data_IF_418346671518
#
_entry.id   IF_418346671518
#
_cell.length_a   1.000
_cell.length_b   1.000
_cell.length_c   1.000
_cell.angle_alpha   90.00
_cell.angle_beta   90.00
_cell.angle_gamma   90.00
#
_symmetry.space_group_name_H-M   'P 1'
#
loop_
_entity.id
_entity.type
_entity.pdbx_description
1 polymer ?
#
# COMPACT_ATOMS: atom_id res chain seq x y z
N UNK A 1 -8.08 -18.00 -10.77
CA UNK A 1 -8.37 -17.12 -9.98
C UNK A 1 -7.53 -15.82 -10.37
N UNK A 2 -8.19 -14.42 -10.04
CA UNK A 2 -7.66 -12.96 -10.31
C UNK A 2 -6.40 -12.72 -9.38
N UNK A 3 -5.95 -11.82 -9.16
CA UNK A 3 -5.07 -10.96 -8.32
C UNK A 3 -5.47 -9.33 -8.59
N UNK A 4 -5.77 -8.76 -7.00
CA UNK A 4 -5.94 -7.64 -7.06
C UNK A 4 -4.75 -7.05 -6.61
N UNK A 5 -3.49 -6.44 -6.87
CA UNK A 5 -2.84 -5.58 -6.39
C UNK A 5 -3.60 -4.18 -5.64
N UNK A 6 -3.19 -3.72 -4.50
CA UNK A 6 -3.62 -2.79 -3.91
C UNK A 6 -2.43 -2.06 -3.20
N UNK A 7 -2.39 -0.68 -3.20
CA UNK A 7 -1.72 0.45 -2.44
C UNK A 7 -2.85 1.38 -1.91
N UNK A 8 -2.68 2.17 -0.72
CA UNK A 8 -2.91 3.09 -0.06
C UNK A 8 -2.09 4.09 0.48
N UNK A 9 -2.38 5.42 -0.09
CA UNK A 9 -2.24 6.40 0.13
C UNK A 9 -2.79 7.64 1.36
N UNK A 10 -1.76 7.79 2.23
CA UNK A 10 -2.70 8.30 3.97
C UNK A 10 -1.82 9.50 3.73
N UNK A 11 -2.93 10.43 5.13
CA UNK A 11 -3.10 12.07 5.54
C UNK A 11 -2.49 11.54 6.91
N UNK A 12 -2.03 12.58 7.56
CA UNK A 12 -2.34 12.97 9.28
C UNK A 12 -3.69 12.96 9.71
N UNK A 13 -4.37 12.27 10.97
CA UNK A 13 -5.06 12.96 11.56
C UNK A 13 -4.54 13.72 12.79
N UNK A 14 -5.09 15.04 13.04
CA UNK A 14 -4.36 15.74 13.80
C UNK A 14 -4.54 15.24 15.21
N UNK A 15 -3.98 15.65 16.31
CA UNK A 15 -3.75 15.01 17.37
C UNK A 15 -5.11 15.14 18.40
N UNK A 16 -5.45 16.40 17.89
CA UNK A 16 -6.84 17.18 18.73
C UNK A 16 -8.13 16.13 18.22
N UNK A 17 -8.02 15.63 17.41
CA UNK A 17 -9.42 14.96 16.67
C UNK A 17 -9.11 13.20 16.49
N UNK A 18 -7.77 13.05 17.45
CA UNK A 18 -7.58 11.15 18.07
C UNK A 18 -8.78 11.09 19.14
N UNK A 19 -9.42 10.68 19.32
CA UNK A 19 -10.45 10.39 20.23
C UNK A 19 -10.93 8.38 20.80
N UNK A 20 -11.77 8.44 21.38
CA UNK A 20 -11.66 6.95 21.95
C UNK A 20 -12.16 6.16 20.82
N UNK A 21 -13.23 6.59 19.93
CA UNK A 21 -13.65 5.88 18.55
C UNK A 21 -12.42 6.11 17.84
N UNK A 22 -11.67 7.05 17.29
CA UNK A 22 -10.52 7.35 16.10
C UNK A 22 -9.58 7.08 16.49
N UNK A 23 -8.73 6.34 16.88
CA UNK A 23 -6.59 6.04 17.54
C UNK A 23 -6.35 6.39 16.84
N UNK A 24 -6.36 6.39 15.53
CA UNK A 24 -5.29 6.04 14.66
C UNK A 24 -4.71 7.64 13.84
N UNK A 25 -3.43 7.45 13.75
CA UNK A 25 -2.54 9.04 13.16
C UNK A 25 -2.57 8.77 11.88
N UNK A 26 -3.28 8.34 10.88
CA UNK A 26 -3.71 8.36 9.44
C UNK A 26 -5.15 8.13 9.42
N UNK A 27 -5.44 8.38 7.65
CA UNK A 27 -6.49 8.59 7.24
C UNK A 27 -6.71 7.83 6.05
N UNK A 28 -7.01 6.85 5.03
CA UNK A 28 -6.50 6.90 3.78
C UNK A 28 -6.92 8.43 3.16
N UNK A 29 -6.59 8.54 2.19
CA UNK A 29 -6.60 9.46 0.80
C UNK A 29 -6.64 9.48 -0.31
N UNK A 30 -6.02 8.25 -1.02
CA UNK A 30 -6.29 7.22 -2.22
C UNK A 30 -6.42 5.95 -1.79
N UNK A 31 -6.77 5.29 -2.92
CA UNK A 31 -6.90 3.71 -3.24
C UNK A 31 -6.72 3.44 -4.92
N UNK A 32 -5.03 3.28 -4.90
CA UNK A 32 -4.73 2.70 -6.05
C UNK A 32 -5.19 1.04 -6.55
N UNK A 33 -5.35 0.73 -7.15
CA UNK A 33 -5.98 -0.94 -7.13
C UNK A 33 -5.33 -1.42 -8.83
N UNK A 34 -4.91 -2.49 -9.19
CA UNK A 34 -4.63 -2.94 -10.48
C UNK A 34 -4.79 -4.39 -10.38
N UNK A 35 -5.85 -5.00 -11.43
CA UNK A 35 -6.58 -6.19 -11.58
C UNK A 35 -5.58 -7.28 -11.97
N UNK A 36 -4.88 -8.29 -11.68
CA UNK A 36 -4.45 -9.17 -12.75
C UNK A 36 -4.97 -10.86 -13.15
N UNK A 37 -4.64 -11.14 -14.32
CA UNK A 37 -5.39 -12.36 -14.58
C UNK A 37 -5.01 -13.63 -13.97
N UNK A 38 -5.38 -14.60 -13.98
CA UNK A 38 -4.62 -15.88 -13.60
C UNK A 38 -3.01 -16.53 -14.25
N UNK A 39 -2.64 -15.21 -15.15
CA UNK A 39 -1.44 -15.34 -15.60
C UNK A 39 -0.26 -13.83 -15.85
N UNK A 40 -1.05 -13.26 -14.76
CA UNK A 40 -0.43 -12.14 -13.86
C UNK A 40 -0.45 -11.24 -14.71
N UNK A 41 -1.19 -11.06 -15.97
CA UNK A 41 -1.30 -10.23 -17.08
C UNK A 41 -2.43 -9.12 -16.47
N UNK A 42 -1.48 -7.23 -16.39
CA UNK A 42 -3.08 -6.51 -16.16
C UNK A 42 -4.20 -6.70 -17.04
N UNK A 43 -5.21 -6.48 -16.84
CA UNK A 43 -6.69 -6.43 -17.22
C UNK A 43 -7.35 -5.30 -16.98
N UNK A 44 -7.16 -4.50 -15.88
CA UNK A 44 -7.18 -3.16 -15.43
C UNK A 44 -6.88 -2.75 -14.43
N UNK A 45 -6.95 -1.13 -14.21
CA UNK A 45 -6.74 -0.64 -12.67
C UNK A 45 -7.86 0.76 -12.57
N UNK A 46 -8.00 1.34 -11.07
CA UNK A 46 -8.62 1.90 -10.70
C UNK A 46 -7.97 2.92 -9.73
N UNK A 47 -8.20 3.71 -9.58
CA UNK A 47 -7.19 4.82 -8.80
C UNK A 47 -8.90 5.54 -8.03
N UNK A 48 -8.96 5.31 -7.14
CA UNK A 48 -9.96 6.40 -5.95
C UNK A 48 -9.38 6.92 -5.21
N UNK A 49 -9.55 8.45 -5.18
CA UNK A 49 -9.47 9.51 -4.25
C UNK A 49 -10.82 9.25 -3.28
N UNK A 50 -9.83 9.28 -2.18
CA UNK A 50 -11.12 9.35 -0.42
C UNK A 50 -10.88 10.10 -0.02
N UNK A 51 -12.34 10.86 0.47
CA UNK A 51 -12.39 12.31 1.47
C UNK A 51 -12.03 11.88 2.91
N UNK A 52 -11.08 12.29 3.40
CA UNK A 52 -10.86 12.21 5.03
C UNK A 52 -12.21 12.67 5.87
N UNK A 53 -12.11 11.95 7.23
CA UNK A 53 -12.98 13.06 7.79
C UNK A 53 -12.44 13.63 8.77
N UNK A 54 -10.94 13.68 9.10
CA UNK A 54 -10.36 14.29 9.78
C UNK A 54 -9.14 14.64 9.36
N UNK A 55 -8.38 13.58 8.90
CA UNK A 55 -7.49 13.97 8.41
C UNK A 55 -6.62 15.19 6.83
N UNK A 56 -5.61 16.17 7.42
CA UNK A 56 -5.44 16.87 6.65
C UNK A 56 -4.29 16.14 5.95
N UNK A 57 -4.16 16.89 4.67
CA UNK A 57 -3.20 16.82 3.69
C UNK A 57 -1.85 17.93 3.63
N UNK A 58 -0.84 18.41 4.82
CA UNK A 58 0.15 18.66 4.76
C UNK A 58 1.06 18.83 3.52
N UNK A 59 2.23 19.75 3.59
CA UNK A 59 3.10 19.71 2.10
C UNK A 59 3.65 18.53 2.22
N UNK A 60 4.65 18.23 3.33
CA UNK A 60 5.00 16.55 3.80
C UNK A 60 4.14 15.68 2.36
N UNK A 61 2.83 15.33 2.41
CA UNK A 61 2.61 14.31 2.02
C UNK A 61 1.86 14.72 0.51
N UNK A 62 1.49 15.74 1.03
CA UNK A 62 1.51 16.54 -1.00
C UNK A 62 2.61 16.44 -1.59
N UNK A 63 3.68 16.44 -1.13
CA UNK A 63 5.30 15.82 -2.01
C UNK A 63 5.63 14.54 -2.37
N UNK A 64 5.03 13.62 -1.20
CA UNK A 64 5.43 12.71 -1.57
C UNK A 64 4.45 11.96 -2.23
N UNK A 65 3.25 11.97 -2.00
CA UNK A 65 2.20 11.37 -2.90
C UNK A 65 1.72 12.13 -3.82
N UNK A 66 1.95 13.50 -3.93
CA UNK A 66 1.63 14.15 -5.36
C UNK A 66 0.15 14.77 -4.90
N UNK A 67 -0.57 14.05 -4.17
CA UNK A 67 -2.26 14.41 -4.22
C UNK A 67 -2.03 15.79 -3.01
N UNK A 68 -3.57 16.38 -3.60
CA UNK A 68 -3.34 17.86 -3.26
C UNK A 68 -4.64 18.00 -2.83
N UNK A 69 -5.05 18.80 -1.90
CA UNK A 69 -6.80 19.06 -0.98
C UNK A 69 -7.59 18.99 -2.21
N UNK A 70 -7.95 19.77 -3.34
CA UNK A 70 -8.38 19.72 -4.67
C UNK A 70 -8.84 18.54 -5.00
N UNK A 71 -8.19 17.62 -4.58
CA UNK A 71 -8.64 15.87 -4.97
C UNK A 71 -9.14 15.79 -4.29
N UNK A 72 -8.99 15.48 -3.13
CA UNK A 72 -9.70 15.08 -2.28
C UNK A 72 -10.70 15.49 -1.65
N UNK A 73 -10.94 16.81 -1.30
CA UNK A 73 -12.21 18.10 -1.18
C UNK A 73 -13.28 17.56 -1.13
N UNK A 74 -13.79 16.92 -2.63
CA UNK A 74 -15.19 16.72 -3.39
C UNK A 74 -14.99 14.89 -3.22
N UNK A 75 -14.22 14.01 -3.31
CA UNK A 75 -14.09 12.75 -3.21
C UNK A 75 -15.08 12.19 -2.17
N UNK A 76 -15.60 10.92 -2.53
CA UNK A 76 -16.79 10.23 -1.98
C UNK A 76 -15.71 9.56 -0.91
N UNK A 77 -16.52 9.54 0.46
CA UNK A 77 -16.17 8.77 1.65
C UNK A 77 -15.29 7.65 1.94
N UNK A 78 -14.48 6.60 2.53
CA UNK A 78 -14.21 5.74 2.53
C UNK A 78 -15.48 4.38 2.15
N UNK A 79 -16.28 4.46 2.85
CA UNK A 79 -17.37 3.81 2.24
C UNK A 79 -18.35 3.32 1.22
N UNK A 80 -18.20 4.88 0.33
CA UNK A 80 -18.84 4.26 -0.93
C UNK A 80 -17.17 4.34 -2.18
N UNK A 81 -16.23 4.66 -1.41
CA UNK A 81 -15.03 4.17 -2.77
C UNK A 81 -14.57 2.53 -2.05
N UNK A 82 -15.09 1.77 -1.08
CA UNK A 82 -14.50 0.47 -1.23
C UNK A 82 -15.86 -0.05 -1.79
N UNK A 83 -16.92 0.07 -1.60
CA UNK A 83 -18.51 -0.30 -2.49
C UNK A 83 -18.33 -0.11 -4.16
N UNK A 84 -17.61 1.15 -4.54
CA UNK A 84 -16.92 1.15 -5.67
C UNK A 84 -16.03 0.15 -6.35
N UNK A 85 -15.13 -0.10 -5.61
CA UNK A 85 -13.83 -0.75 -5.51
C UNK A 85 -14.40 -2.38 -5.60
N UNK A 86 -15.59 -2.64 -4.94
CA UNK A 86 -15.88 -3.96 -4.59
C UNK A 86 -16.86 -4.31 -5.81
N UNK A 87 -17.53 -3.34 -6.83
CA UNK A 87 -18.33 -3.58 -7.60
C UNK A 87 -17.73 -3.10 -8.90
N UNK A 88 -16.52 -2.93 -8.89
CA UNK A 88 -15.30 -3.16 -10.14
C UNK A 88 -14.73 -4.33 -9.85
N UNK A 89 -13.89 -4.48 -9.03
CA UNK A 89 -13.71 -6.22 -9.08
C UNK A 89 -15.11 -7.34 -9.45
N UNK A 90 -16.32 -6.77 -9.13
CA UNK A 90 -17.26 -7.74 -9.51
C UNK A 90 -17.17 -9.04 -8.91
N UNK A 91 -18.18 -10.23 -9.42
CA UNK A 91 -18.42 -11.64 -9.45
C UNK A 91 -17.36 -12.28 -9.07
N UNK A 92 -16.23 -11.61 -9.26
CA UNK A 92 -14.49 -12.76 -9.72
C UNK A 92 -13.93 -13.13 -8.14
N UNK A 93 -13.54 -14.32 -8.66
CA UNK A 93 -12.53 -15.36 -7.49
C UNK A 93 -11.34 -14.21 -7.47
N UNK A 94 -10.98 -13.70 -6.42
CA UNK A 94 -9.40 -12.76 -6.09
C UNK A 94 -8.82 -13.20 -5.32
N UNK A 95 -7.31 -13.06 -5.16
CA UNK A 95 -6.58 -13.00 -3.54
C UNK A 95 -6.08 -11.35 -4.09
N UNK A 96 -6.04 -10.42 -2.74
CA UNK A 96 -5.55 -8.88 -2.44
C UNK A 96 -4.26 -9.21 -2.58
N UNK A 97 -3.13 -8.78 -2.89
CA UNK A 97 -1.62 -8.26 -3.09
C UNK A 97 -1.17 -7.22 -2.45
N UNK A 98 -0.88 -6.78 -1.46
CA UNK A 98 -0.16 -5.70 -1.06
C UNK A 98 1.21 -5.36 -0.55
N UNK A 99 1.65 -4.68 -0.86
CA UNK A 99 3.44 -4.88 -0.82
C UNK A 99 3.76 -5.01 0.89
N UNK A 100 2.84 -4.42 1.66
CA UNK A 100 3.21 -4.87 3.44
C UNK A 100 2.17 -4.89 4.05
N UNK A 101 2.07 -5.59 5.08
CA UNK A 101 0.68 -5.75 5.58
C UNK A 101 0.44 -3.99 6.24
N UNK A 102 0.99 -2.85 6.19
CA UNK A 102 0.38 -1.78 6.30
C UNK A 102 -0.77 -1.22 5.98
N UNK A 103 -1.26 -1.25 4.74
CA UNK A 103 -2.21 -1.46 3.88
C UNK A 103 -3.61 -1.95 4.48
N UNK A 104 -3.45 -3.46 4.93
CA UNK A 104 -4.69 -4.29 5.22
C UNK A 104 -4.54 -4.09 6.73
N UNK A 105 -3.86 -3.34 7.30
CA UNK A 105 -3.76 -3.32 8.93
C UNK A 105 -4.38 -1.60 9.04
N UNK A 106 -4.49 -0.81 7.86
CA UNK A 106 -4.64 1.17 8.17
C UNK A 106 -6.23 0.58 7.16
N UNK A 107 -6.80 -0.41 6.52
CA UNK A 107 -7.73 -0.47 6.03
C UNK A 107 -8.73 -0.88 6.90
N UNK A 108 -8.04 -2.03 7.50
CA UNK A 108 -8.84 -2.52 8.90
C UNK A 108 -9.33 -2.23 10.05
N UNK A 109 -8.52 -0.92 10.21
CA UNK A 109 -8.85 0.12 11.26
C UNK A 109 -9.77 0.99 11.04
N UNK A 110 -9.93 1.77 9.56
CA UNK A 110 -10.87 2.70 9.21
C UNK A 110 -12.02 2.34 9.20
N UNK A 111 -11.77 0.82 8.80
CA UNK A 111 -13.12 0.01 8.58
C UNK A 111 -14.38 -0.34 9.90
N UNK A 112 -13.41 -0.47 10.90
CA UNK A 112 -13.49 -0.45 11.88
C UNK A 112 -14.20 0.13 12.76
N UNK A 113 -13.23 1.29 12.89
CA UNK A 113 -13.86 2.58 13.68
C UNK A 113 -15.25 3.33 12.69
N UNK A 114 -14.82 3.43 11.39
CA UNK A 114 -15.81 4.16 11.38
C UNK A 114 -16.81 2.79 10.98
N UNK A 115 -17.09 1.63 11.49
CA UNK A 115 -18.16 0.67 11.47
C UNK A 115 -18.86 0.31 9.80
N UNK A 116 -17.79 0.09 9.20
CA UNK A 116 -18.47 -0.31 8.13
C UNK A 116 -18.31 -1.68 7.84
N UNK A 117 -20.40 -1.91 7.39
CA UNK A 117 -20.72 -3.39 7.99
C UNK A 117 -21.26 -3.75 6.94
N UNK A 118 -21.41 -3.06 6.08
CA UNK A 118 -21.43 -3.70 4.14
C UNK A 118 -21.09 -5.37 4.57
N UNK A 119 -22.19 -6.23 4.00
CA UNK A 119 -21.34 -7.17 3.33
C UNK A 119 -20.11 -7.63 2.32
N UNK A 120 -20.58 -6.59 1.05
CA UNK A 120 -19.19 -6.34 0.29
C UNK A 120 -17.69 -6.12 0.72
N UNK A 121 -17.96 -5.10 1.50
CA UNK A 121 -17.15 -4.51 2.65
C UNK A 121 -16.13 -5.58 3.43
N UNK A 122 -17.23 -6.54 4.30
CA UNK A 122 -16.40 -7.38 4.58
C UNK A 122 -16.28 -8.33 4.15
N UNK A 123 -16.64 -9.23 3.38
CA UNK A 123 -15.98 -10.03 2.06
C UNK A 123 -14.58 -10.01 1.41
N UNK A 124 -14.94 -8.47 1.05
CA UNK A 124 -13.37 -7.34 0.57
C UNK A 124 -11.87 -7.81 1.74
N UNK A 125 -12.17 -7.86 3.02
CA UNK A 125 -11.65 -7.47 4.25
C UNK A 125 -11.51 -8.44 5.08
N UNK A 126 -11.89 -9.95 4.08
CA UNK A 126 -11.73 -11.31 4.96
C UNK A 126 -10.15 -11.56 5.02
N UNK A 127 -9.73 -11.69 5.84
CA UNK A 127 -8.14 -11.71 6.00
C UNK A 127 -7.19 -12.90 5.03
N UNK A 128 -7.97 -13.77 5.07
CA UNK A 128 -7.38 -14.95 3.94
C UNK A 128 -7.35 -14.85 2.84
N UNK A 129 -8.44 -13.31 2.20
CA UNK A 129 -7.71 -13.15 0.55
C UNK A 129 -6.81 -12.17 0.74
N UNK A 130 -6.05 -11.77 1.85
CA UNK A 130 -5.15 -10.64 2.31
C UNK A 130 -3.52 -11.25 1.98
N UNK A 131 -2.17 -11.08 0.99
CA UNK A 131 -1.39 -11.23 0.77
C UNK A 131 -0.39 -10.45 0.79
N UNK A 132 0.87 -10.02 2.27
CA UNK A 132 1.67 -9.85 2.46
C UNK A 132 2.54 -10.07 1.51
N UNK A 133 3.19 -9.54 0.24
CA UNK A 133 4.18 -9.52 -0.83
C UNK A 133 5.62 -9.36 -0.37
N UNK A 134 5.63 -8.44 0.58
CA UNK A 134 6.84 -8.36 1.33
C UNK A 134 7.42 -9.36 2.11
N UNK A 135 6.72 -9.60 2.60
CA UNK A 135 6.87 -11.02 3.88
C UNK A 135 6.78 -12.12 2.54
N UNK A 136 6.28 -12.57 1.77
CA UNK A 136 6.58 -13.42 0.25
C UNK A 136 7.98 -13.29 -0.56
N UNK A 137 8.12 -12.19 -0.47
CA UNK A 137 9.52 -11.40 -0.89
C UNK A 137 10.94 -11.50 -0.15
N UNK A 138 10.75 -11.13 1.36
CA UNK A 138 11.68 -11.73 2.12
C UNK A 138 11.94 -13.01 2.24
N UNK A 139 10.82 -14.25 2.63
CA UNK A 139 10.96 -15.21 2.82
C UNK A 139 11.90 -16.17 1.43
N UNK A 140 11.63 -15.79 0.19
CA UNK A 140 11.72 -16.46 -0.89
C UNK A 140 12.75 -15.79 -1.01
N UNK A 141 13.45 -14.79 -0.75
CA UNK A 141 15.25 -14.72 -1.01
C UNK A 141 16.23 -14.48 0.35
N UNK A 142 15.52 -15.02 1.13
CA UNK A 142 16.30 -15.23 2.75
C UNK A 142 16.28 -13.75 3.34
N UNK A 143 15.73 -12.92 3.25
CA UNK A 143 16.39 -11.59 4.20
C UNK A 143 16.05 -11.31 5.33
N UNK A 144 16.79 -10.84 6.42
CA UNK A 144 16.74 -10.87 7.72
C UNK A 144 15.53 -9.78 8.28
N UNK A 145 15.31 -9.10 7.16
CA UNK A 145 14.89 -7.45 7.10
C UNK A 145 13.94 -7.42 5.96
N UNK A 146 13.16 -6.18 6.53
CA UNK A 146 11.89 -5.96 5.01
C UNK A 146 12.44 -5.30 4.33
N UNK A 147 11.76 -5.61 3.22
CA UNK A 147 12.86 -4.99 1.94
C UNK A 147 11.71 -3.86 1.30
N UNK A 148 12.22 -2.85 1.24
CA UNK A 148 11.11 -1.49 0.25
C UNK A 148 10.59 -1.93 -1.10
N UNK A 149 9.43 -1.46 -1.66
CA UNK A 149 9.77 -1.84 -2.78
C UNK A 149 10.17 -1.40 -3.70
N UNK A 150 10.96 -0.53 -3.43
CA UNK A 150 11.86 0.81 -4.19
C UNK A 150 13.07 -0.39 -4.50
N UNK A 151 13.79 -0.87 -3.01
CA UNK A 151 14.79 -2.10 -3.16
C UNK A 151 14.31 -3.26 -3.95
N UNK A 152 13.29 -3.65 -3.18
CA UNK A 152 13.04 -4.98 -4.25
C UNK A 152 12.77 -4.75 -5.88
N UNK A 153 12.33 -3.88 -6.07
CA UNK A 153 12.15 -3.46 -7.53
C UNK A 153 13.21 -3.26 -8.59
N UNK A 154 14.68 -2.57 -7.63
CA UNK A 154 16.21 -2.49 -8.23
C UNK A 154 16.66 -3.90 -7.80
N UNK A 155 16.25 -4.57 -7.11
CA UNK A 155 17.36 -6.01 -6.55
C UNK A 155 16.48 -7.01 -8.11
N UNK A 156 15.31 -6.63 -8.35
CA UNK A 156 14.98 -7.41 -9.61
C UNK A 156 14.41 -6.40 -10.99
N UNK A 157 15.67 -5.43 -11.43
CA UNK A 157 16.06 -5.25 -12.83
C UNK A 157 14.61 -4.74 -12.90
N UNK A 158 14.09 -3.72 -12.01
CA UNK A 158 13.24 -2.83 -12.36
C UNK A 158 13.10 -1.75 -12.36
N UNK A 159 12.21 -0.54 -13.18
CA UNK A 159 12.52 1.06 -13.31
C UNK A 159 10.76 1.42 -12.29
N UNK A 160 11.16 1.89 -11.16
CA UNK A 160 9.77 2.55 -10.66
C UNK A 160 9.07 3.33 -12.21
N UNK A 161 8.20 3.03 -11.93
CA UNK A 161 7.13 4.15 -12.96
C UNK A 161 5.95 5.43 -12.13
N UNK A 162 6.94 6.45 -12.21
CA UNK A 162 5.93 7.90 -11.03
C UNK A 162 5.84 7.07 -9.57
N UNK A 163 4.44 7.45 -9.32
CA UNK A 163 4.37 7.35 -7.93
C UNK A 163 2.81 6.32 -7.50
N UNK A 164 2.93 5.46 -8.90
CA UNK A 164 1.96 4.35 -8.40
C UNK A 164 2.64 3.29 -7.96
N UNK A 165 2.24 3.08 -6.38
CA UNK A 165 3.06 1.51 -6.16
C UNK A 165 2.25 0.78 -6.10
N UNK A 166 0.78 0.63 -6.61
CA UNK A 166 0.36 -0.44 -6.72
C UNK A 166 0.68 -1.04 -7.91
N UNK A 167 1.02 0.08 -9.12
CA UNK A 167 1.37 -0.70 -10.57
C UNK A 167 2.53 -0.88 -10.53
N UNK A 168 3.46 -0.37 -9.71
CA UNK A 168 5.30 -0.87 -9.35
C UNK A 168 4.80 -2.24 -8.71
N UNK A 169 4.48 -2.56 -7.75
CA UNK A 169 4.18 -3.56 -7.08
C UNK A 169 3.35 -5.07 -7.87
N UNK A 170 2.52 -4.56 -8.86
CA UNK A 170 2.07 -5.46 -9.76
C UNK A 170 3.38 -6.04 -10.76
N UNK A 171 3.94 -5.17 -11.03
CA UNK A 171 4.82 -5.34 -12.30
C UNK A 171 5.95 -6.72 -11.34
N UNK A 172 6.22 -5.90 -10.13
CA UNK A 172 7.42 -6.99 -9.15
C UNK A 172 6.89 -8.34 -9.28
N UNK A 173 5.90 -8.45 -8.79
CA UNK A 173 4.58 -9.56 -8.74
C UNK A 173 4.75 -10.75 -10.08
N UNK A 174 4.33 -9.98 -11.12
CA UNK A 174 4.43 -10.42 -12.59
C UNK A 174 5.64 -11.30 -12.92
N UNK A 175 7.28 -10.06 -12.60
CA UNK A 175 8.13 -10.93 -13.09
C UNK A 175 8.23 -11.76 -12.19
N UNK A 176 7.97 -12.04 -10.91
CA UNK A 176 8.69 -13.44 -10.12
C UNK A 176 8.25 -14.38 -10.31
N UNK A 177 6.02 -13.94 -10.65
CA UNK A 177 5.52 -15.40 -10.28
C UNK A 177 5.71 -15.86 -11.81
N UNK A 178 5.83 -15.12 -12.80
CA UNK A 178 6.17 -15.76 -14.47
C UNK A 178 7.96 -16.26 -14.40
N UNK A 179 8.74 -16.36 -13.16
CA UNK A 179 9.75 -16.63 -13.43
C UNK A 179 10.69 -17.58 -12.34
N UNK A 180 10.02 -18.19 -11.49
CA UNK A 180 9.75 -18.89 -10.48
C UNK A 180 11.70 -18.82 -9.54
N UNK A 181 12.22 -19.03 -10.32
CA UNK A 181 13.78 -19.21 -10.35
C UNK A 181 14.53 -17.66 -10.48
N UNK A 182 13.89 -17.09 -10.49
CA UNK A 182 14.64 -15.41 -10.65
C UNK A 182 15.38 -15.33 -9.37
N UNK A 183 16.75 -14.98 -9.95
CA UNK A 183 17.66 -14.49 -8.95
C UNK A 183 18.21 -13.30 -9.03
N UNK A 184 18.11 -12.65 -7.81
CA UNK A 184 18.19 -11.24 -7.63
C UNK A 184 19.65 -10.53 -8.32
N UNK A 185 20.00 -9.54 -8.52
CA UNK A 185 21.16 -8.54 -9.05
C UNK A 185 21.79 -8.58 -7.73
N UNK A 186 22.97 -9.16 -7.68
CA UNK A 186 23.65 -8.92 -6.96
C UNK A 186 24.33 -7.18 -7.13
N UNK A 187 23.94 -6.20 -6.44
CA UNK A 187 24.78 -5.22 -5.81
C UNK A 187 25.76 -5.74 -5.38
N UNK A 188 27.14 -5.22 -6.20
CA UNK A 188 28.99 -5.02 -5.53
C UNK A 188 28.41 -4.12 -4.90
N UNK A 189 29.02 -4.38 -3.58
CA UNK A 189 28.78 -3.34 -2.19
C UNK A 189 29.46 -2.04 -3.04
N UNK A 190 28.76 -0.74 -3.37
CA UNK A 190 29.15 0.09 -3.62
C UNK A 190 30.08 0.64 -2.12
N UNK A 191 31.57 0.81 -2.18
CA UNK A 191 32.45 0.90 -1.06
C UNK A 191 31.96 2.55 -0.60
N UNK A 192 31.83 2.70 1.01
CA UNK A 192 31.53 3.59 1.84
C UNK A 192 32.05 5.31 1.64
N UNK A 193 32.04 5.09 -0.32
CA UNK A 193 32.34 6.70 -0.19
C UNK A 193 31.17 7.42 -1.32
N UNK A 194 30.01 7.61 -0.79
CA UNK A 194 29.04 8.47 -1.42
C UNK A 194 27.77 8.46 -0.22
N UNK A 195 28.13 8.88 0.83
CA UNK A 195 26.66 9.00 1.50
C UNK A 195 25.82 10.75 1.21
N UNK A 196 24.92 10.09 0.13
CA UNK A 196 24.14 11.54 0.13
C UNK A 196 23.30 11.29 1.30
N UNK A 197 23.14 12.35 2.06
CA UNK A 197 22.36 12.92 3.13
C UNK A 197 20.80 13.13 2.59
N UNK A 198 20.52 12.69 1.96
CA UNK A 198 18.98 12.78 1.54
C UNK A 198 18.54 11.89 1.13
N UNK A 199 18.90 10.39 1.33
CA UNK A 199 17.69 9.26 1.24
C UNK A 199 17.38 8.69 2.51
N UNK A 200 16.63 9.16 3.15
CA UNK A 200 15.97 8.72 4.55
C UNK A 200 14.78 7.89 3.83
N UNK A 201 14.59 6.65 3.88
CA UNK A 201 13.59 5.82 3.53
C UNK A 201 12.77 5.93 4.65
N UNK A 202 11.62 6.07 4.22
CA UNK A 202 10.44 6.70 5.05
C UNK A 202 10.17 5.74 6.36
N UNK A 203 10.47 4.17 6.31
CA UNK A 203 10.85 2.86 6.97
C UNK A 203 11.63 3.52 8.13
N UNK A 204 12.70 4.11 8.42
CA UNK A 204 13.45 4.56 9.30
C UNK A 204 12.99 5.69 10.07
N UNK A 205 12.12 6.66 9.69
CA UNK A 205 11.75 7.32 10.58
C UNK A 205 10.61 7.23 11.72
N UNK A 206 10.17 6.13 11.23
CA UNK A 206 9.15 5.25 12.20
C UNK A 206 10.01 4.05 13.12
N UNK A 207 11.12 3.73 12.89
CA UNK A 207 11.50 2.61 13.51
C UNK A 207 12.16 3.38 15.00
N UNK A 208 12.33 4.41 14.87
CA UNK A 208 12.45 5.17 16.10
C UNK A 208 11.76 5.85 17.54
N UNK A 209 10.61 5.66 17.13
CA UNK A 209 9.14 5.99 18.03
C UNK A 209 8.90 4.66 19.18
N UNK A 210 10.16 4.26 19.90
CA UNK A 210 10.05 3.35 20.59
C UNK A 210 9.26 4.18 21.66
N UNK A 211 7.23 3.95 21.99
CA UNK A 211 6.49 4.21 22.30
C UNK A 211 6.40 3.51 23.78
N UNK A 212 7.52 4.26 24.63
CA UNK A 212 7.39 3.55 26.35
C UNK A 212 5.66 3.85 26.96
N UNK A 213 5.26 2.53 26.74
CA UNK A 213 3.54 2.21 27.87
C UNK A 213 4.34 2.42 29.21
N UNK A 214 4.27 3.59 29.69
CA UNK A 214 3.54 3.44 31.32
C UNK A 214 2.03 3.62 31.44
#
# INVERSE_FOLDING_TARGET
MNYLVIDLEMCKVPKDYRNKNYKYASEIIQIGAVLLDERYRRRDEICLYVHPEHGVIDNFIANMTGIKNRQIKNAPKLRERLLELTEWIGDREYQVFAWSNSDFSQLSHEVRSKKLQDEKIQSFMAPERWIDYQEVFGKKYSFEKAVSLQEALMLCDLTQDGRDDALNTAKLIRKLELNPEYQLICRQTLTEEESDPLNICLGDLFAGLHIECA
#
